data_IF_328016721452
#
_entry.id   IF_328016721452
#
_cell.length_a   1.000
_cell.length_b   1.000
_cell.length_c   1.000
_cell.angle_alpha   90.00
_cell.angle_beta   90.00
_cell.angle_gamma   90.00
#
_symmetry.space_group_name_H-M   'P 1'
#
loop_
_entity.id
_entity.type
_entity.pdbx_description
1 polymer ?
#
# COMPACT_ATOMS: atom_id res chain seq x y z
N UNK A 1 -6.80 -15.85 -13.90
CA UNK A 1 -7.69 -14.55 -14.43
C UNK A 1 -8.50 -14.65 -15.53
N UNK A 2 -9.62 -14.29 -15.79
CA UNK A 2 -10.58 -14.31 -17.09
C UNK A 2 -10.25 -14.39 -18.48
N UNK A 3 -9.72 -14.91 -19.12
CA UNK A 3 -9.24 -14.76 -20.23
C UNK A 3 -10.76 -14.24 -20.95
N UNK A 4 -10.77 -12.60 -21.01
CA UNK A 4 -11.60 -11.88 -21.80
C UNK A 4 -11.16 -11.07 -22.78
N UNK A 5 -10.49 -11.57 -23.66
CA UNK A 5 -10.16 -11.38 -24.81
C UNK A 5 -11.05 -10.83 -25.86
N UNK A 6 -11.29 -9.46 -25.83
CA UNK A 6 -11.38 -8.51 -26.96
C UNK A 6 -13.34 -7.73 -26.59
N UNK A 7 -13.91 -8.05 -25.14
CA UNK A 7 -15.40 -7.45 -24.44
C UNK A 7 -14.82 -6.42 -23.81
N UNK A 8 -16.52 -5.64 -23.97
CA UNK A 8 -16.17 -4.33 -23.29
C UNK A 8 -16.39 -4.29 -21.48
N UNK A 9 -16.93 -3.25 -20.90
CA UNK A 9 -16.53 -3.58 -19.24
C UNK A 9 -17.47 -4.07 -18.96
N UNK A 10 -18.65 -4.57 -19.57
CA UNK A 10 -20.05 -5.27 -18.96
C UNK A 10 -19.12 -6.76 -19.09
N UNK A 11 -18.56 -7.44 -19.90
CA UNK A 11 -18.00 -8.78 -20.16
C UNK A 11 -16.77 -8.89 -19.60
N UNK A 12 -16.13 -8.12 -18.99
CA UNK A 12 -14.94 -7.75 -17.77
C UNK A 12 -15.57 -8.18 -16.37
N UNK A 13 -17.18 -7.46 -16.47
CA UNK A 13 -17.56 -7.62 -14.89
C UNK A 13 -18.14 -8.78 -14.51
N UNK A 14 -18.72 -9.71 -15.86
CA UNK A 14 -19.33 -11.12 -15.86
C UNK A 14 -18.39 -11.73 -15.67
N UNK A 15 -17.05 -11.48 -16.44
CA UNK A 15 -15.70 -12.80 -16.45
C UNK A 15 -15.38 -12.34 -14.74
N UNK A 16 -15.19 -11.55 -14.25
CA UNK A 16 -14.94 -11.30 -12.88
C UNK A 16 -15.82 -11.99 -11.72
N UNK A 17 -16.97 -11.61 -12.15
CA UNK A 17 -18.05 -11.99 -11.15
C UNK A 17 -18.01 -13.76 -11.25
N UNK A 18 -17.90 -14.56 -12.40
CA UNK A 18 -18.07 -15.60 -12.70
C UNK A 18 -16.68 -16.59 -12.05
N UNK A 19 -15.77 -15.94 -12.39
CA UNK A 19 -14.78 -16.12 -11.84
C UNK A 19 -14.74 -16.52 -9.77
N UNK A 20 -15.06 -15.07 -8.92
CA UNK A 20 -15.55 -15.19 -7.90
C UNK A 20 -16.58 -16.38 -7.47
N UNK A 21 -17.64 -16.33 -8.35
CA UNK A 21 -17.98 -17.38 -7.85
C UNK A 21 -17.66 -19.14 -7.82
N UNK A 22 -16.50 -19.02 -8.98
CA UNK A 22 -16.57 -20.54 -9.01
C UNK A 22 -15.18 -20.86 -7.79
N UNK A 23 -14.55 -19.70 -7.46
CA UNK A 23 -13.39 -19.55 -5.92
C UNK A 23 -14.59 -19.55 -4.81
N UNK A 24 -15.67 -19.23 -4.97
CA UNK A 24 -16.20 -18.55 -3.58
C UNK A 24 -17.81 -18.99 -3.88
N UNK A 25 -18.10 -20.70 -4.11
CA UNK A 25 -19.51 -21.44 -3.93
C UNK A 25 -20.19 -20.47 -3.16
N UNK A 26 -21.60 -20.26 -3.43
CA UNK A 26 -22.70 -19.65 -2.60
C UNK A 26 -22.92 -19.91 -0.89
N UNK A 27 -22.67 -21.17 -0.84
CA UNK A 27 -22.83 -21.68 0.17
C UNK A 27 -21.59 -21.69 1.22
N UNK A 28 -20.39 -21.57 0.77
CA UNK A 28 -19.50 -21.20 1.40
C UNK A 28 -18.73 -19.38 1.96
N UNK A 29 -20.17 -18.73 2.57
CA UNK A 29 -19.89 -17.33 2.86
C UNK A 29 -18.46 -17.08 3.07
N UNK A 30 -17.98 -16.35 2.58
CA UNK A 30 -16.37 -15.63 3.02
C UNK A 30 -16.71 -14.34 3.75
N UNK A 31 -18.13 -14.09 3.89
CA UNK A 31 -18.42 -12.79 4.87
C UNK A 31 -18.81 -13.27 6.06
N UNK A 32 -18.83 -14.73 6.78
CA UNK A 32 -18.87 -14.64 8.12
C UNK A 32 -17.00 -14.05 8.74
N UNK A 33 -17.34 -13.58 9.40
CA UNK A 33 -16.32 -12.91 10.26
C UNK A 33 -16.22 -13.68 11.13
N UNK A 34 -14.64 -14.23 11.28
CA UNK A 34 -14.04 -15.11 12.47
C UNK A 34 -14.34 -14.34 13.61
N UNK A 35 -14.91 -15.07 14.49
CA UNK A 35 -15.53 -14.89 15.97
C UNK A 35 -13.82 -13.92 16.40
N UNK A 36 -13.48 -12.60 16.33
CA UNK A 36 -12.30 -12.44 17.35
C UNK A 36 -12.65 -11.79 18.98
N UNK A 37 -11.73 -12.87 19.22
CA UNK A 37 -11.84 -13.47 21.08
C UNK A 37 -11.29 -11.34 21.38
N UNK A 38 -10.47 -11.58 21.57
CA UNK A 38 -10.01 -10.17 22.31
C UNK A 38 -9.29 -9.54 20.38
N UNK A 39 -9.93 -8.75 20.05
CA UNK A 39 -9.88 -7.96 18.45
C UNK A 39 -8.90 -6.72 19.02
N UNK A 40 -8.23 -7.12 18.07
CA UNK A 40 -6.68 -6.12 18.20
C UNK A 40 -6.84 -4.37 17.92
N UNK A 41 -6.42 -3.46 18.57
CA UNK A 41 -6.52 -2.49 18.36
C UNK A 41 -5.76 -1.75 16.98
N UNK A 42 -6.77 -1.24 15.56
CA UNK A 42 -5.94 -0.92 14.44
C UNK A 42 -5.85 0.47 14.72
N UNK A 43 -5.04 0.87 13.57
CA UNK A 43 -4.85 2.30 13.37
C UNK A 43 -4.70 2.18 11.46
N UNK A 44 -5.67 2.75 10.89
CA UNK A 44 -5.72 3.31 9.66
C UNK A 44 -5.02 4.15 9.03
N UNK A 45 -4.48 4.06 8.29
CA UNK A 45 -3.77 4.92 7.83
C UNK A 45 -3.81 5.81 6.14
N UNK A 46 -4.45 6.66 6.31
CA UNK A 46 -4.71 7.10 4.93
C UNK A 46 -4.13 8.32 4.61
N UNK A 47 -3.13 8.02 2.95
CA UNK A 47 -2.34 9.11 2.56
C UNK A 47 -2.79 9.99 1.21
N UNK A 48 -3.06 11.00 1.56
CA UNK A 48 -3.66 12.13 0.75
C UNK A 48 -2.68 13.08 0.07
N UNK A 49 -3.43 13.68 -0.80
CA UNK A 49 -2.52 14.74 -1.52
C UNK A 49 -3.64 15.88 -2.51
N UNK A 50 -4.18 16.83 -2.12
CA UNK A 50 -5.22 17.89 -3.01
C UNK A 50 -6.09 16.94 -3.16
N UNK A 51 -6.54 16.15 -2.89
CA UNK A 51 -7.74 15.05 -3.44
C UNK A 51 -8.99 15.15 -2.28
N UNK A 52 -9.20 16.07 -1.64
CA UNK A 52 -10.33 15.62 -0.66
C UNK A 52 -12.21 15.37 -0.94
N UNK A 53 -12.24 15.57 -2.02
CA UNK A 53 -13.67 15.15 -2.70
C UNK A 53 -13.25 13.04 -2.76
N UNK A 54 -12.10 12.61 -2.96
CA UNK A 54 -11.87 11.47 -3.35
C UNK A 54 -11.93 10.94 -1.84
N UNK A 55 -11.20 11.85 -0.65
CA UNK A 55 -11.14 11.47 0.56
C UNK A 55 -12.50 11.30 1.20
N UNK A 56 -13.48 12.07 1.07
CA UNK A 56 -14.18 12.13 1.55
C UNK A 56 -14.96 10.89 1.56
N UNK A 57 -14.68 9.87 0.23
CA UNK A 57 -15.81 8.87 0.20
C UNK A 57 -15.00 7.81 0.75
N UNK A 58 -13.56 7.82 0.71
CA UNK A 58 -12.75 6.82 1.38
C UNK A 58 -13.24 6.65 2.71
N UNK A 59 -13.23 7.88 3.68
CA UNK A 59 -13.42 8.29 4.67
C UNK A 59 -14.90 7.94 5.87
N UNK A 60 -16.14 8.12 4.29
CA UNK A 60 -17.29 7.54 4.45
C UNK A 60 -17.23 5.54 4.52
N UNK A 61 -16.67 5.22 3.63
CA UNK A 61 -16.38 3.63 3.80
C UNK A 61 -15.71 3.06 5.10
N UNK A 62 -14.73 3.97 5.71
CA UNK A 62 -13.89 3.72 6.70
C UNK A 62 -15.20 3.88 8.48
N UNK A 63 -15.66 4.48 8.12
CA UNK A 63 -16.81 5.21 9.05
C UNK A 63 -17.38 4.01 9.14
N UNK A 64 -18.16 3.30 8.04
CA UNK A 64 -18.91 1.91 7.62
C UNK A 64 -18.65 0.81 8.44
N UNK A 65 -17.46 0.76 8.57
CA UNK A 65 -16.77 -0.16 9.18
C UNK A 65 -17.15 -1.09 10.36
N UNK A 66 -17.18 -2.23 10.14
CA UNK A 66 -17.51 -3.14 11.44
C UNK A 66 -16.39 -3.91 12.27
N UNK A 67 -15.80 -2.56 13.05
CA UNK A 67 -14.97 -3.53 13.68
C UNK A 67 -14.89 -2.26 15.42
N UNK A 68 -14.38 -3.24 16.34
CA UNK A 68 -14.88 -2.87 17.80
C UNK A 68 -13.87 -1.77 18.08
N UNK A 69 -12.27 -1.71 17.60
CA UNK A 69 -11.35 -0.75 17.99
C UNK A 69 -10.37 -0.49 16.90
N UNK A 70 -10.78 0.44 16.65
CA UNK A 70 -9.97 1.32 15.59
C UNK A 70 -10.10 3.07 15.29
N UNK A 71 -8.85 3.53 15.03
CA UNK A 71 -9.06 4.94 14.87
C UNK A 71 -8.37 5.30 13.20
N UNK A 72 -8.77 6.18 12.81
CA UNK A 72 -8.34 6.64 11.22
C UNK A 72 -7.23 7.81 11.52
N UNK A 73 -6.45 7.65 10.56
CA UNK A 73 -5.54 8.67 10.82
C UNK A 73 -5.16 9.15 9.05
N UNK A 74 -5.46 10.85 8.71
CA UNK A 74 -5.32 11.17 7.57
C UNK A 74 -4.10 12.04 7.84
N UNK A 75 -3.33 11.56 6.61
CA UNK A 75 -2.06 12.25 6.16
C UNK A 75 -1.95 12.93 5.32
N UNK A 76 -1.97 14.28 5.59
CA UNK A 76 -1.67 15.21 4.20
C UNK A 76 -0.90 15.64 3.56
N UNK A 77 -0.36 15.13 2.19
CA UNK A 77 1.20 15.23 1.81
C UNK A 77 1.43 16.27 1.10
N UNK A 78 2.59 17.15 1.38
CA UNK A 78 2.82 18.05 0.42
C UNK A 78 1.15 18.70 0.29
N UNK A 79 0.33 19.27 1.08
CA UNK A 79 -1.05 20.05 0.62
C UNK A 79 -0.44 21.42 -0.15
N UNK A 80 -1.66 21.80 -1.14
CA UNK A 80 -1.16 23.16 -1.77
C UNK A 80 -2.33 24.31 -1.11
N UNK A 81 -3.44 23.48 -0.57
CA UNK A 81 -4.29 24.50 0.19
C UNK A 81 -4.96 23.82 1.51
N UNK A 82 -5.62 24.32 2.40
CA UNK A 82 -6.08 23.60 3.51
C UNK A 82 -7.84 22.98 3.23
N UNK A 83 -7.56 22.13 2.07
CA UNK A 83 -9.29 21.76 1.81
C UNK A 83 -9.03 20.41 2.27
N UNK A 84 -8.04 19.61 2.30
CA UNK A 84 -8.27 18.23 3.32
C UNK A 84 -8.18 18.94 4.72
N UNK A 85 -7.53 19.49 5.11
CA UNK A 85 -7.51 19.71 6.44
C UNK A 85 -9.10 20.52 6.97
N UNK A 86 -9.84 21.38 6.53
CA UNK A 86 -11.08 21.74 6.23
C UNK A 86 -12.20 21.06 6.36
N UNK A 87 -11.98 19.84 5.14
CA UNK A 87 -12.86 18.71 5.67
C UNK A 87 -13.10 17.63 6.57
N UNK A 88 -11.65 17.47 7.01
CA UNK A 88 -11.41 16.69 8.18
C UNK A 88 -12.04 17.56 9.55
N UNK A 89 -12.01 18.59 9.61
CA UNK A 89 -12.07 18.95 11.04
C UNK A 89 -13.86 18.84 11.00
N UNK A 90 -14.54 20.02 9.95
CA UNK A 90 -15.82 20.17 9.86
C UNK A 90 -17.06 19.22 9.80
N UNK A 91 -16.06 17.60 8.68
CA UNK A 91 -17.04 16.94 8.87
C UNK A 91 -16.83 15.30 9.40
N UNK A 92 -15.82 15.57 9.98
CA UNK A 92 -15.15 14.14 10.96
C UNK A 92 -14.42 14.50 12.41
N UNK A 93 -14.23 15.71 12.17
CA UNK A 93 -13.51 16.36 13.47
C UNK A 93 -15.03 16.56 14.87
N UNK A 94 -15.56 15.75 14.71
CA UNK A 94 -16.88 15.73 15.83
C UNK A 94 -17.13 14.79 16.70
N UNK A 95 -16.19 13.75 17.38
CA UNK A 95 -16.91 13.01 18.19
C UNK A 95 -16.33 12.93 19.68
N UNK A 96 -16.86 13.93 20.45
CA UNK A 96 -16.64 13.72 21.97
C UNK A 96 -17.59 13.39 22.14
N UNK A 97 -18.83 11.98 21.59
CA UNK A 97 -19.84 12.02 22.44
C UNK A 97 -20.48 10.81 21.39
N UNK A 98 -19.85 10.94 20.14
CA UNK A 98 -20.35 9.51 19.03
C UNK A 98 -19.69 8.12 19.04
N UNK A 99 -20.83 7.19 18.74
CA UNK A 99 -20.43 6.09 18.51
C UNK A 99 -19.33 5.28 17.18
N UNK A 100 -18.41 5.95 17.16
CA UNK A 100 -17.64 6.10 16.12
C UNK A 100 -15.79 6.17 16.14
N UNK A 101 -15.31 5.77 15.18
CA UNK A 101 -14.07 6.15 15.45
C UNK A 101 -13.13 7.31 15.35
N UNK A 102 -12.22 7.27 16.02
CA UNK A 102 -11.71 8.91 15.85
C UNK A 102 -10.76 8.98 14.49
N UNK A 103 -11.31 10.17 14.27
CA UNK A 103 -10.72 10.68 12.61
C UNK A 103 -9.83 11.71 12.80
N UNK A 104 -8.34 11.50 13.00
CA UNK A 104 -7.45 12.53 13.21
C UNK A 104 -6.65 12.85 12.31
N UNK A 105 -6.53 14.18 11.98
CA UNK A 105 -5.54 15.15 10.91
C UNK A 105 -4.25 15.18 11.25
N UNK A 106 -3.23 15.04 9.80
CA UNK A 106 -1.40 15.21 9.99
C UNK A 106 -1.65 16.09 9.02
N UNK A 107 -0.36 17.10 9.17
CA UNK A 107 0.08 17.29 8.14
C UNK A 107 1.98 16.82 8.00
N UNK A 108 2.14 16.16 6.54
CA UNK A 108 3.28 16.44 5.67
C UNK A 108 3.91 16.80 5.40
N UNK A 109 5.17 17.72 5.35
CA UNK A 109 5.04 18.89 4.70
C UNK A 109 5.92 18.57 3.91
N UNK A 110 6.67 17.37 3.84
CA UNK A 110 7.90 16.96 2.65
C UNK A 110 6.92 16.08 1.61
N UNK A 111 6.94 16.32 0.26
CA UNK A 111 6.38 15.25 -0.29
C UNK A 111 7.06 13.89 -0.41
N UNK A 112 6.12 12.73 -0.66
CA UNK A 112 6.71 11.51 -0.61
C UNK A 112 6.02 10.94 -0.05
N UNK A 113 5.37 9.13 -0.48
CA UNK A 113 3.80 8.49 0.01
C UNK A 113 4.76 7.84 1.64
N UNK A 114 6.02 7.65 1.14
CA UNK A 114 6.25 6.71 2.35
C UNK A 114 6.60 7.48 3.76
N UNK A 115 6.83 8.72 3.62
CA UNK A 115 6.92 9.75 4.39
C UNK A 115 5.50 10.41 5.40
N UNK A 116 4.32 10.30 4.14
CA UNK A 116 3.24 10.28 4.98
C UNK A 116 2.93 9.07 5.53
N UNK A 117 2.72 7.89 4.96
CA UNK A 117 2.66 6.45 5.69
C UNK A 117 3.27 6.08 7.13
N UNK A 118 5.15 6.98 7.44
CA UNK A 118 5.91 7.21 8.25
C UNK A 118 5.38 8.20 9.33
N UNK A 119 4.75 8.95 8.58
CA UNK A 119 3.79 10.19 9.53
C UNK A 119 3.21 9.89 10.32
N UNK A 120 1.92 8.66 9.34
CA UNK A 120 0.91 7.98 10.06
C UNK A 120 1.25 7.02 11.16
N UNK A 121 2.02 6.23 10.91
CA UNK A 121 2.77 4.98 11.63
C UNK A 121 3.55 5.77 12.71
N UNK A 122 3.82 7.03 12.61
CA UNK A 122 4.29 7.62 14.59
C UNK A 122 3.23 7.77 14.94
N UNK A 123 2.34 8.27 14.93
CA UNK A 123 0.81 8.87 15.45
C UNK A 123 0.00 7.45 15.55
N UNK A 124 0.28 6.42 14.86
CA UNK A 124 -0.34 5.35 15.19
C UNK A 124 -0.30 4.28 16.84
N UNK A 125 -1.61 4.59 17.36
CA UNK A 125 -1.50 4.03 18.92
C UNK A 125 -2.28 2.70 18.62
N UNK A 126 -2.23 1.73 17.79
CA UNK A 126 -3.00 0.42 17.25
C UNK A 126 -1.74 -0.49 16.96
N UNK A 127 -2.04 -2.02 17.48
CA UNK A 127 -1.10 -2.86 17.64
C UNK A 127 -0.96 -3.06 16.20
N UNK A 128 -1.75 -3.21 15.45
CA UNK A 128 -1.94 -3.54 14.01
C UNK A 128 -2.09 -1.73 13.21
N UNK A 129 -1.63 -1.54 12.16
CA UNK A 129 -1.28 -0.75 11.24
C UNK A 129 -1.46 -0.54 9.70
N UNK A 130 -3.33 -0.34 9.90
CA UNK A 130 -3.60 -0.76 8.09
C UNK A 130 -3.51 0.26 7.46
N UNK A 131 -3.19 0.36 5.95
CA UNK A 131 -2.99 1.18 5.24
C UNK A 131 -3.62 1.08 3.90
N UNK A 132 -4.46 2.22 3.56
CA UNK A 132 -4.93 2.35 2.23
C UNK A 132 -4.89 3.78 1.16
N UNK A 133 -5.72 3.81 0.40
CA UNK A 133 -5.47 5.14 -0.16
C UNK A 133 -6.57 5.67 -0.50
N UNK A 134 -6.37 7.10 -0.74
CA UNK A 134 -7.70 8.21 -0.51
C UNK A 134 -8.62 7.77 -2.02
N UNK A 135 -8.08 7.03 -2.84
CA UNK A 135 -9.22 6.51 -3.69
C UNK A 135 -9.72 5.28 -4.18
N UNK A 136 -9.56 5.06 -2.50
CA UNK A 136 -10.30 3.19 -2.31
C UNK A 136 -12.10 3.67 -1.21
N UNK A 137 -12.56 2.41 -1.53
CA UNK A 137 -13.64 2.50 -0.74
C UNK A 137 -13.54 0.89 -0.24
N UNK A 138 -13.47 0.61 1.03
CA UNK A 138 -13.10 -0.50 1.85
C UNK A 138 -14.37 -1.40 2.33
N UNK A 139 -14.65 -2.50 2.15
CA UNK A 139 -15.91 -3.34 2.70
C UNK A 139 -15.94 -3.49 4.33
N UNK A 140 -16.90 -2.94 5.09
CA UNK A 140 -17.94 -2.96 6.23
C UNK A 140 -17.02 -4.17 6.95
N UNK A 141 -16.65 -5.39 6.82
CA UNK A 141 -15.70 -6.30 7.31
C UNK A 141 -13.88 -6.28 7.28
N UNK A 142 -13.74 -5.31 6.08
CA UNK A 142 -11.91 -4.91 6.07
C UNK A 142 -11.45 -5.63 6.85
N UNK A 143 -11.71 -4.56 8.29
CA UNK A 143 -10.83 -5.06 9.68
C UNK A 143 -10.79 -6.06 10.08
N UNK A 144 -11.82 -6.56 9.83
CA UNK A 144 -12.15 -7.74 10.66
C UNK A 144 -11.35 -8.97 10.02
N UNK A 145 -11.36 -9.02 8.66
CA UNK A 145 -10.60 -9.84 7.79
C UNK A 145 -9.14 -9.42 7.93
N UNK A 146 -8.75 -7.89 7.49
CA UNK A 146 -7.39 -7.67 7.94
C UNK A 146 -6.74 -8.40 9.27
N UNK A 147 -7.35 -8.65 10.65
CA UNK A 147 -7.18 -8.80 11.79
C UNK A 147 -7.01 -10.61 11.96
N UNK A 148 -7.72 -11.08 11.11
CA UNK A 148 -7.51 -12.53 11.40
C UNK A 148 -6.51 -13.21 10.85
N UNK A 149 -5.45 -13.17 10.05
CA UNK A 149 -4.36 -14.06 10.03
C UNK A 149 -3.12 -13.08 11.26
N UNK A 150 -3.22 -12.29 11.81
CA UNK A 150 -2.67 -11.97 12.51
C UNK A 150 -2.76 -12.75 14.50
N UNK A 151 -4.33 -12.58 14.30
CA UNK A 151 -4.42 -14.00 15.55
C UNK A 151 -4.10 -14.81 15.22
N UNK A 152 -4.57 -15.45 14.03
CA UNK A 152 -4.03 -16.81 13.64
C UNK A 152 -3.02 -17.50 14.05
N UNK A 153 -1.82 -16.52 13.44
CA UNK A 153 -0.40 -16.38 13.21
C UNK A 153 0.58 -15.43 14.18
N UNK A 154 0.55 -15.69 14.90
CA UNK A 154 1.78 -14.87 15.84
C UNK A 154 2.84 -14.63 15.11
N UNK A 155 3.82 -14.79 13.94
CA UNK A 155 4.09 -15.21 13.09
C UNK A 155 4.26 -14.29 12.20
N UNK A 156 3.05 -13.62 11.94
CA UNK A 156 2.66 -13.20 10.91
C UNK A 156 2.41 -11.57 10.67
N UNK A 157 3.28 -10.79 10.25
CA UNK A 157 4.14 -9.48 10.48
C UNK A 157 3.14 -8.57 9.12
N UNK A 158 2.72 -9.20 8.56
CA UNK A 158 1.95 -8.13 7.60
C UNK A 158 0.50 -9.23 6.76
N UNK A 159 -0.75 -8.53 6.21
CA UNK A 159 -1.51 -8.83 5.73
C UNK A 159 -1.67 -8.09 4.46
N UNK A 160 -1.88 -9.08 3.50
CA UNK A 160 -2.83 -7.52 2.12
C UNK A 160 -4.00 -8.54 1.93
N UNK A 161 -4.40 -7.69 1.32
CA UNK A 161 -5.74 -7.98 0.95
C UNK A 161 -6.15 -7.78 -0.46
N UNK A 162 -7.43 -8.35 -0.67
CA UNK A 162 -7.97 -8.20 -2.35
C UNK A 162 -8.72 -6.81 -2.48
N UNK A 163 -7.90 -6.43 -3.90
CA UNK A 163 -8.01 -5.34 -4.91
C UNK A 163 -9.18 -5.32 -5.88
N UNK A 164 -10.23 -4.59 -6.03
CA UNK A 164 -10.94 -5.11 -7.22
C UNK A 164 -11.29 -3.67 -7.78
N UNK A 165 -11.45 -3.47 -9.07
CA UNK A 165 -12.00 -2.03 -9.84
C UNK A 165 -12.87 -1.80 -9.20
N UNK A 166 -13.19 -0.21 -8.23
CA UNK A 166 -14.54 0.74 -8.28
C UNK A 166 -15.55 0.98 -9.30
N UNK A 167 -14.81 0.69 -10.36
CA UNK A 167 -15.59 1.23 -11.69
C UNK A 167 -14.99 0.46 -12.94
N UNK A 168 -15.04 0.63 -13.98
CA UNK A 168 -15.11 0.24 -15.05
C UNK A 168 -15.50 0.93 -16.43
N UNK A 169 -15.47 2.26 -16.49
CA UNK A 169 -16.52 3.47 -17.45
C UNK A 169 -15.40 3.48 -18.77
N UNK A 170 -14.20 3.56 -18.53
CA UNK A 170 -13.24 4.02 -19.50
C UNK A 170 -12.33 2.79 -19.94
N UNK A 171 -11.84 3.01 -21.25
CA UNK A 171 -10.75 2.19 -22.09
C UNK A 171 -9.40 2.01 -21.15
N UNK A 172 -9.36 3.12 -20.50
CA UNK A 172 -7.78 2.85 -19.20
C UNK A 172 -7.81 1.94 -18.21
N UNK A 173 -9.12 2.07 -18.01
CA UNK A 173 -9.51 1.59 -15.99
C UNK A 173 -9.95 0.18 -16.94
N UNK A 174 -10.39 -0.53 -18.10
CA UNK A 174 -10.35 -1.91 -18.42
C UNK A 174 -9.21 -2.53 -19.08
N UNK A 175 -8.26 -1.57 -19.81
CA UNK A 175 -6.93 -1.66 -20.05
C UNK A 175 -5.66 -2.11 -19.14
N UNK A 176 -6.05 -1.42 -17.95
CA UNK A 176 -5.71 -2.03 -16.85
C UNK A 176 -5.88 -2.92 -16.26
N UNK A 177 -7.17 -3.10 -16.02
CA UNK A 177 -7.59 -4.82 -15.24
C UNK A 177 -7.26 -5.67 -16.15
N UNK A 178 -6.94 -5.73 -17.52
CA UNK A 178 -6.48 -6.62 -18.35
C UNK A 178 -4.78 -6.85 -18.56
N UNK A 179 -4.21 -6.10 -18.34
CA UNK A 179 -2.82 -5.84 -18.28
C UNK A 179 -2.23 -6.57 -17.12
N UNK A 180 -2.86 -6.60 -16.19
CA UNK A 180 -2.15 -7.57 -14.90
C UNK A 180 -2.88 -6.51 -13.46
N UNK A 181 -4.14 -6.39 -13.15
CA UNK A 181 -4.96 -5.79 -12.43
C UNK A 181 -4.36 -5.96 -10.66
N UNK A 182 -4.56 -5.68 -9.79
CA UNK A 182 -4.08 -5.38 -8.78
C UNK A 182 -4.70 -6.68 -7.81
N UNK A 183 -5.82 -7.45 -8.35
CA UNK A 183 -6.35 -8.88 -7.98
C UNK A 183 -5.13 -9.85 -8.19
N UNK A 184 -4.90 -10.54 -6.77
CA UNK A 184 -4.08 -11.42 -6.62
C UNK A 184 -4.80 -13.42 -6.69
N UNK A 185 -5.79 -12.86 -7.11
CA UNK A 185 -7.01 -14.74 -6.84
C UNK A 185 -7.81 -14.26 -5.86
N UNK A 186 -8.91 -15.45 -5.57
CA UNK A 186 -9.68 -15.08 -4.44
C UNK A 186 -9.57 -16.46 -3.18
N UNK A 187 -8.27 -16.92 -3.03
CA UNK A 187 -7.54 -18.14 -2.40
C UNK A 187 -6.83 -17.44 -2.03
N UNK A 188 -6.79 -17.78 -0.01
CA UNK A 188 -6.07 -17.30 0.97
C UNK A 188 -4.32 -17.70 0.58
N UNK A 189 -3.43 -17.37 0.91
CA UNK A 189 -2.23 -17.57 0.92
C UNK A 189 -0.99 -17.06 1.64
N UNK A 190 0.10 -17.69 2.07
CA UNK A 190 1.07 -17.19 3.38
C UNK A 190 2.16 -17.70 2.47
N UNK A 191 3.68 -16.72 2.54
CA UNK A 191 4.90 -17.03 2.39
C UNK A 191 5.97 -16.45 3.36
N UNK A 192 6.39 -17.26 3.55
CA UNK A 192 7.62 -17.26 4.38
C UNK A 192 8.85 -17.69 3.45
N UNK A 193 9.86 -17.21 4.43
CA UNK A 193 11.23 -17.86 4.08
C UNK A 193 11.46 -19.23 5.22
N UNK A 194 10.76 -19.73 5.84
CA UNK A 194 11.21 -21.22 6.46
C UNK A 194 10.43 -21.73 5.60
N UNK A 195 9.57 -21.95 4.57
CA UNK A 195 8.52 -22.60 3.82
C UNK A 195 8.05 -21.71 2.83
N UNK A 196 9.19 -21.79 1.83
CA UNK A 196 9.25 -20.69 0.49
C UNK A 196 8.33 -21.89 -0.14
N UNK A 197 7.47 -20.97 -1.56
CA UNK A 197 6.77 -21.35 -2.27
C UNK A 197 7.63 -22.11 -3.19
N UNK A 198 7.25 -22.75 -4.11
CA UNK A 198 7.64 -23.09 -5.13
C UNK A 198 7.87 -21.87 -6.56
N UNK A 199 8.04 -21.08 -6.25
CA UNK A 199 8.45 -19.74 -7.14
C UNK A 199 10.03 -19.76 -6.92
N UNK A 200 10.25 -19.70 -8.50
CA UNK A 200 12.02 -19.94 -8.52
C UNK A 200 12.02 -18.20 -7.85
N UNK A 201 11.36 -17.23 -8.18
CA UNK A 201 12.03 -15.64 -8.60
C UNK A 201 11.49 -15.68 -6.76
N UNK A 202 11.18 -16.20 -5.43
CA UNK A 202 11.00 -15.78 -4.62
C UNK A 202 11.78 -15.31 -3.49
N UNK A 203 12.26 -14.57 -2.83
CA UNK A 203 11.04 -14.00 -2.20
C UNK A 203 11.39 -12.64 -3.38
N UNK A 204 12.20 -12.34 -4.39
CA UNK A 204 11.76 -10.74 -4.99
C UNK A 204 10.54 -10.56 -5.87
N UNK A 205 9.70 -11.36 -6.02
CA UNK A 205 8.31 -10.96 -6.83
C UNK A 205 7.34 -10.40 -5.54
N UNK A 206 8.04 -9.28 -4.98
CA UNK A 206 7.27 -8.86 -3.52
C UNK A 206 5.57 -8.35 -4.56
N UNK A 207 5.93 -7.43 -6.00
CA UNK A 207 4.23 -7.85 -6.55
C UNK A 207 3.14 -8.45 -6.53
N UNK A 208 3.94 -9.68 -6.13
CA UNK A 208 2.49 -10.76 -6.23
C UNK A 208 2.03 -11.31 -4.60
N UNK A 209 2.59 -10.24 -3.53
CA UNK A 209 1.65 -10.38 -2.17
C UNK A 209 0.58 -9.25 -2.26
N UNK A 210 0.75 -8.52 -2.55
CA UNK A 210 -0.29 -7.71 -2.69
C UNK A 210 0.09 -6.37 -3.12
N UNK A 211 -0.34 -5.06 -2.24
CA UNK A 211 -0.43 -3.67 -2.93
C UNK A 211 -0.45 -2.60 -1.38
N UNK A 212 0.43 -1.51 -1.72
CA UNK A 212 -0.14 -0.20 -0.63
C UNK A 212 -1.63 0.13 -0.65
N UNK A 213 -2.64 -0.29 -1.52
CA UNK A 213 -3.76 0.35 -1.20
C UNK A 213 -5.04 -0.52 -0.53
N UNK A 214 -3.85 -1.53 0.03
CA UNK A 214 -4.71 -2.81 0.69
C UNK A 214 -3.93 -3.70 1.92
N UNK A 215 -2.90 -3.35 2.65
CA UNK A 215 -1.97 -4.12 3.69
C UNK A 215 -2.01 -3.41 5.08
N UNK A 216 -2.01 -4.46 5.82
CA UNK A 216 -1.76 -4.46 7.33
C UNK A 216 -0.47 -4.73 7.81
N UNK A 217 0.17 -4.12 8.80
CA UNK A 217 1.39 -4.71 9.29
C UNK A 217 1.02 -4.49 10.92
N UNK A 218 1.99 -6.04 11.82
CA UNK A 218 2.55 -5.04 13.18
C UNK A 218 3.13 -3.75 13.31
N UNK A 219 2.55 -3.40 14.19
CA UNK A 219 2.84 -1.86 14.21
C UNK A 219 4.19 -1.84 14.70
N UNK A 220 4.46 -2.47 16.13
CA UNK A 220 5.74 -2.85 16.60
C UNK A 220 6.96 -3.22 15.31
N UNK A 221 6.70 -4.16 14.51
CA UNK A 221 7.57 -5.07 13.76
C UNK A 221 7.88 -3.45 12.77
N UNK A 222 7.04 -3.01 11.89
CA UNK A 222 7.16 -2.06 11.25
C UNK A 222 8.22 -0.99 11.63
N UNK A 223 7.91 -0.42 13.11
CA UNK A 223 8.77 0.35 13.67
C UNK A 223 9.76 0.25 13.84
N UNK A 224 10.27 -1.54 14.29
CA UNK A 224 11.59 -2.30 14.52
C UNK A 224 12.38 -2.19 12.90
N UNK A 225 11.61 -2.32 11.88
CA UNK A 225 11.90 -2.33 10.45
C UNK A 225 12.50 -0.70 10.09
N UNK A 226 11.93 0.47 11.24
CA UNK A 226 12.39 1.77 10.91
C UNK A 226 11.06 2.40 9.62
N UNK A 227 10.36 1.49 9.58
CA UNK A 227 9.02 2.05 8.46
C UNK A 227 9.61 1.91 7.09
N UNK A 228 8.53 2.97 6.30
CA UNK A 228 9.06 2.62 5.29
C UNK A 228 9.68 3.36 4.69
N UNK A 229 10.96 3.07 3.00
CA UNK A 229 11.80 3.95 3.18
C UNK A 229 11.79 5.01 2.52
N UNK A 230 11.97 6.58 2.87
CA UNK A 230 11.71 7.59 2.18
C UNK A 230 12.02 7.69 0.96
N UNK A 231 12.97 6.66 0.47
CA UNK A 231 13.48 6.81 -0.44
C UNK A 231 12.86 6.21 -1.78
N UNK A 232 12.20 5.36 -1.27
CA UNK A 232 10.76 5.11 -2.64
C UNK A 232 9.79 5.87 -1.82
N UNK A 233 8.67 5.01 -2.58
CA UNK A 233 6.72 5.58 -3.12
C UNK A 233 6.81 6.80 -3.54
N UNK A 234 5.68 6.96 -4.51
CA UNK A 234 4.99 8.27 -5.15
C UNK A 234 5.13 9.39 -4.58
N UNK A 235 5.76 10.14 -5.33
CA UNK A 235 6.03 11.76 -5.22
C UNK A 235 7.76 11.48 -4.85
N UNK A 236 8.56 10.52 -5.06
CA UNK A 236 10.32 10.64 -5.66
C UNK A 236 10.47 10.09 -6.50
N UNK A 237 11.36 10.33 -7.06
CA UNK A 237 12.00 9.91 -8.40
C UNK A 237 12.33 8.56 -8.16
N UNK A 238 11.91 7.79 -7.47
CA UNK A 238 11.47 6.04 -7.57
C UNK A 238 10.60 6.25 -8.18
N UNK A 239 9.56 6.70 -8.25
CA UNK A 239 7.87 6.99 -7.99
C UNK A 239 7.56 5.57 -7.81
N UNK A 240 7.69 4.88 -7.09
CA UNK A 240 6.82 3.62 -6.28
C UNK A 240 7.97 2.81 -5.50
N UNK A 241 7.22 1.27 -5.01
CA UNK A 241 8.21 0.64 -4.62
C UNK A 241 8.25 0.62 -3.21
N UNK A 242 7.81 1.82 -2.04
CA UNK A 242 7.84 1.65 -0.70
C UNK A 242 7.16 0.11 -0.16
N UNK A 243 5.82 -0.10 -0.32
CA UNK A 243 5.37 -1.17 -0.12
C UNK A 243 5.63 -2.38 -0.82
N UNK A 244 6.12 -2.72 -1.90
CA UNK A 244 7.20 -3.47 -1.99
C UNK A 244 8.62 -3.88 -1.06
N UNK A 245 9.20 -2.68 -0.79
CA UNK A 245 10.34 -3.04 -0.19
C UNK A 245 9.91 -3.44 1.45
N UNK A 246 8.63 -2.87 1.91
CA UNK A 246 8.64 -3.16 2.87
C UNK A 246 8.35 -4.69 3.58
N UNK A 247 7.10 -5.03 2.58
CA UNK A 247 6.75 -6.87 2.09
C UNK A 247 8.19 -7.34 2.28
N UNK A 248 8.70 -7.21 1.51
CA UNK A 248 10.51 -7.91 0.97
C UNK A 248 10.98 -7.99 2.63
N UNK A 249 10.61 -6.78 3.47
CA UNK A 249 11.94 -6.75 4.31
C UNK A 249 11.01 -7.26 5.74
N UNK A 250 9.45 -7.60 5.32
CA UNK A 250 9.18 -8.48 6.72
C UNK A 250 9.17 -9.95 6.31
N UNK A 251 9.55 -10.43 5.36
CA UNK A 251 9.96 -11.92 5.05
C UNK A 251 11.75 -11.95 5.13
N UNK A 252 12.38 -11.20 5.10
CA UNK A 252 13.56 -11.33 5.11
C UNK A 252 14.10 -11.15 6.71
N UNK A 253 13.27 -10.52 7.59
CA UNK A 253 13.26 -10.94 9.17
C UNK A 253 12.51 -11.43 9.59
N UNK A 254 12.30 -12.62 8.78
CA UNK A 254 11.54 -14.45 9.27
C UNK A 254 9.93 -14.00 9.63
N UNK A 255 9.34 -13.06 9.35
CA UNK A 255 8.30 -12.99 9.27
C UNK A 255 7.40 -13.58 8.19
N UNK A 256 6.11 -14.19 8.54
CA UNK A 256 4.97 -14.36 7.72
C UNK A 256 4.68 -13.19 6.79
N UNK A 257 3.88 -13.40 5.55
CA UNK A 257 2.73 -12.69 5.17
C UNK A 257 1.69 -13.09 4.25
N UNK A 258 0.77 -12.67 4.85
CA UNK A 258 -0.50 -13.54 4.48
C UNK A 258 -1.34 -12.53 3.45
N UNK A 259 -1.99 -13.22 2.27
CA UNK A 259 -2.86 -12.57 1.74
C UNK A 259 -4.65 -12.91 2.42
N UNK A 260 -5.42 -12.20 2.74
CA UNK A 260 -6.18 -12.57 2.94
C UNK A 260 -7.37 -12.15 1.63
N UNK A 261 -8.16 -12.54 0.74
CA UNK A 261 -9.30 -12.12 -0.09
C UNK A 261 -10.41 -11.47 0.50
N UNK A 262 -11.16 -12.08 2.00
CA UNK A 262 -11.83 -11.56 2.42
C UNK A 262 -12.24 -10.01 3.02
N UNK A 263 -10.40 -9.36 3.14
CA UNK A 263 -10.29 -8.10 3.29
C UNK A 263 -10.38 -7.59 2.09
N UNK A 264 -11.77 -6.78 1.34
CA UNK A 264 -11.68 -5.85 -0.09
C UNK A 264 -12.00 -4.74 0.03
N UNK A 265 -10.82 -4.37 -0.72
CA UNK A 265 -10.92 -2.70 -0.98
C UNK A 265 -11.31 -2.38 -2.52
N UNK A 266 -12.16 -1.78 -3.00
CA UNK A 266 -12.51 -1.24 -4.27
C UNK A 266 -11.88 0.17 -4.56
N UNK A 267 -10.86 0.41 -5.76
CA UNK A 267 -10.04 0.88 -6.04
C UNK A 267 -10.67 1.79 -7.13
N UNK A 268 -10.42 2.88 -7.34
CA UNK A 268 -10.94 3.73 -8.06
C UNK A 268 -9.63 4.00 -9.05
N UNK A 269 -9.67 3.04 -10.11
CA UNK A 269 -8.57 3.17 -11.42
C UNK A 269 -8.30 4.72 -12.52
N UNK A 270 -7.26 4.85 -12.63
CA UNK A 270 -6.88 6.18 -13.70
C UNK A 270 -8.16 5.96 -15.04
N UNK A 271 -8.76 7.25 -15.33
CA UNK A 271 -9.75 7.22 -16.30
C UNK A 271 -8.57 7.45 -17.61
N UNK A 272 -7.95 8.13 -17.43
CA UNK A 272 -7.57 8.55 -18.75
C UNK A 272 -5.84 7.99 -19.52
N UNK A 273 -5.93 7.46 -20.78
CA UNK A 273 -4.76 6.82 -21.29
C UNK A 273 -3.62 7.68 -20.88
N UNK A 274 -3.19 8.98 -20.57
CA UNK A 274 -1.89 9.30 -20.31
C UNK A 274 -1.29 9.24 -18.96
N UNK A 275 -2.61 9.23 -17.82
CA UNK A 275 -2.43 8.90 -16.19
C UNK A 275 -2.14 7.02 -16.37
N UNK A 276 -2.65 6.09 -17.14
CA UNK A 276 -2.27 5.13 -17.36
C UNK A 276 -0.76 4.46 -17.78
N UNK A 277 -0.38 5.51 -18.60
CA UNK A 277 1.06 5.40 -19.12
C UNK A 277 2.18 5.79 -18.13
N UNK A 278 1.74 6.51 -17.38
CA UNK A 278 2.51 7.13 -16.20
C UNK A 278 2.42 6.74 -15.13
N UNK A 279 1.54 5.66 -14.70
CA UNK A 279 1.52 4.61 -14.08
C UNK A 279 1.75 3.41 -13.91
N UNK A 280 2.12 3.34 -15.44
CA UNK A 280 2.56 1.88 -16.06
C UNK A 280 3.96 1.83 -15.90
N UNK A 281 4.48 3.39 -16.54
CA UNK A 281 6.15 3.61 -16.21
C UNK A 281 6.44 3.88 -14.32
N UNK A 282 5.64 3.94 -14.01
CA UNK A 282 5.96 4.65 -12.01
C UNK A 282 5.88 2.57 -11.89
N UNK A 283 5.00 1.86 -11.54
CA UNK A 283 5.22 0.90 -11.85
C UNK A 283 6.51 -0.58 -12.12
N UNK A 284 6.92 0.20 -13.18
CA UNK A 284 8.23 -0.43 -13.21
C UNK A 284 9.24 0.10 -12.38
N UNK A 285 9.31 1.25 -12.55
CA UNK A 285 10.15 2.27 -11.71
C UNK A 285 10.53 2.01 -10.15
N UNK A 286 9.08 2.04 -10.08
CA UNK A 286 8.99 1.97 -8.34
C UNK A 286 9.32 -0.13 -8.32
N UNK A 287 9.39 -1.12 -9.10
CA UNK A 287 9.68 -2.43 -8.62
C UNK A 287 10.94 -2.26 -9.00
N UNK A 288 11.80 -1.32 -10.03
CA UNK A 288 13.62 -1.48 -10.33
C UNK A 288 14.34 -0.80 -8.76
N UNK A 289 13.43 0.21 -8.02
CA UNK A 289 14.00 0.97 -6.96
C UNK A 289 13.58 0.38 -5.80
N UNK A 290 12.60 -0.69 -5.57
CA UNK A 290 12.33 -1.56 -4.59
C UNK A 290 13.64 -3.03 -4.55
N UNK A 291 14.21 -3.19 -6.00
CA UNK A 291 15.10 -4.00 -6.16
C UNK A 291 16.34 -3.13 -5.85
N UNK A 292 16.94 -2.13 -5.59
CA UNK A 292 17.76 -1.50 -5.36
C UNK A 292 17.99 -1.45 -4.04
N UNK A 293 16.58 -0.98 -3.72
CA UNK A 293 16.34 -0.73 -1.63
C UNK A 293 16.68 -2.30 -1.19
N UNK A 294 16.00 -3.49 -1.66
CA UNK A 294 16.27 -4.73 -0.90
C UNK A 294 17.85 -4.81 -0.98
N UNK A 295 18.54 -4.39 -1.69
CA UNK A 295 20.27 -5.14 -1.73
C UNK A 295 20.65 -3.69 -0.75
N UNK A 296 19.86 -2.67 -1.08
CA UNK A 296 20.85 -1.91 0.35
C UNK A 296 20.20 -1.97 2.06
N UNK A 297 19.40 -2.43 2.31
CA UNK A 297 18.43 -2.94 3.49
C UNK A 297 19.02 -4.20 3.64
N UNK A 298 19.10 -5.15 3.11
CA UNK A 298 19.33 -6.36 2.75
C UNK A 298 20.69 -7.07 2.28
N UNK A 299 21.93 -6.55 2.27
CA UNK A 299 22.68 -6.91 1.51
C UNK A 299 23.31 -8.67 1.23
N UNK A 300 22.65 -8.86 2.69
CA UNK A 300 22.87 -10.28 2.61
C UNK A 300 22.27 -11.19 1.56
N UNK A 301 21.09 -10.75 0.88
CA UNK A 301 20.02 -11.09 -0.09
C UNK A 301 20.58 -11.09 -1.52
N UNK A 302 21.92 -10.48 -1.88
CA UNK A 302 22.62 -10.14 -2.87
C UNK A 302 23.17 -11.69 -4.07
N UNK A 303 23.59 -12.74 -3.14
CA UNK A 303 23.74 -14.03 -4.04
C UNK A 303 22.41 -14.92 -4.27
N UNK A 304 21.67 -14.24 -3.62
CA UNK A 304 20.48 -14.79 -4.18
C UNK A 304 19.33 -14.53 -5.00
N UNK A 305 19.63 -13.32 -5.10
CA UNK A 305 19.04 -12.38 -6.51
C UNK A 305 20.12 -12.56 -7.65
N UNK A 306 21.22 -12.43 -7.16
CA UNK A 306 22.24 -12.71 -8.53
C UNK A 306 21.83 -14.18 -9.34
N UNK A 307 21.62 -15.05 -8.23
CA UNK A 307 21.32 -16.54 -8.68
C UNK A 307 20.06 -16.77 -9.58
N UNK A 308 19.15 -15.61 -8.91
CA UNK A 308 17.84 -15.98 -9.67
C UNK A 308 17.33 -14.82 -10.87
N UNK A 309 18.16 -13.62 -11.31
CA UNK A 309 18.44 -12.96 -12.20
C UNK A 309 18.39 -13.73 -13.82
N UNK A 310 18.95 -14.89 -14.34
CA UNK A 310 18.62 -15.84 -14.96
C UNK A 310 16.63 -16.16 -15.76
N UNK A 311 16.51 -16.54 -14.70
CA UNK A 311 15.28 -16.91 -14.22
C UNK A 311 13.95 -15.75 -14.28
N UNK A 312 14.71 -14.41 -13.83
CA UNK A 312 13.91 -13.41 -13.56
C UNK A 312 14.01 -12.68 -15.31
N UNK A 313 14.93 -12.98 -15.84
CA UNK A 313 15.03 -12.08 -17.35
C UNK A 313 13.60 -13.54 -18.20
N UNK A 314 13.80 -14.59 -17.71
CA UNK A 314 13.18 -15.74 -19.12
C UNK A 314 11.40 -15.38 -18.32
N UNK A 315 11.61 -15.28 -17.30
CA UNK A 315 9.93 -14.47 -16.51
C UNK A 315 9.35 -13.56 -17.46
N UNK A 316 9.81 -12.09 -17.40
CA UNK A 316 9.20 -11.09 -17.90
C UNK A 316 9.35 -11.27 -19.67
N UNK A 317 10.16 -12.31 -19.94
CA UNK A 317 10.13 -12.50 -21.32
C UNK A 317 8.72 -13.01 -21.91
N UNK A 318 8.53 -14.13 -21.23
CA UNK A 318 7.42 -15.36 -20.87
C UNK A 318 6.42 -14.65 -20.53
N UNK A 319 6.04 -13.53 -19.78
CA UNK A 319 4.84 -12.88 -19.42
C UNK A 319 4.41 -11.66 -20.34
N UNK A 320 5.53 -11.13 -20.91
CA UNK A 320 5.31 -9.83 -21.97
C UNK A 320 4.97 -10.80 -23.32
N UNK A 321 4.97 -12.28 -23.53
CA UNK A 321 4.46 -12.99 -24.76
C UNK A 321 3.31 -13.28 -24.56
N UNK A 322 3.03 -13.71 -23.36
CA UNK A 322 1.28 -13.98 -22.89
C UNK A 322 0.63 -13.15 -22.87
N UNK A 323 0.98 -12.00 -22.83
CA UNK A 323 0.26 -10.80 -22.51
C UNK A 323 -0.45 -10.07 -24.04
N UNK A 324 0.91 -9.99 -24.64
CA UNK A 324 0.83 -9.81 -26.01
C UNK A 324 0.39 -10.83 -26.86
N UNK A 325 0.09 -11.95 -26.82
CA UNK A 325 -0.13 -13.08 -27.77
C UNK A 325 0.97 -13.40 -28.88
N UNK A 326 1.04 -14.45 -29.35
CA UNK A 326 2.12 -15.12 -30.16
C UNK A 326 2.88 -14.45 -31.32
N UNK A 327 1.98 -13.93 -31.94
CA UNK A 327 2.75 -12.78 -33.04
C UNK A 327 3.00 -11.39 -32.82
N UNK A 328 2.45 -10.91 -31.54
CA UNK A 328 2.99 -9.50 -31.43
C UNK A 328 3.79 -9.06 -30.32
N UNK A 329 4.53 -7.80 -30.46
CA UNK A 329 5.36 -7.48 -29.71
C UNK A 329 4.82 -7.15 -28.57
N UNK A 330 5.88 -6.70 -27.43
CA UNK A 330 5.39 -6.45 -26.21
C UNK A 330 4.49 -5.05 -26.66
N UNK A 331 3.22 -4.75 -25.29
CA UNK A 331 2.50 -4.01 -25.59
C UNK A 331 2.89 -2.78 -25.20
N UNK A 332 2.12 -1.70 -25.07
CA UNK A 332 2.65 -0.36 -25.27
C UNK A 332 2.98 -0.27 -23.62
N UNK A 333 2.31 -0.63 -22.85
CA UNK A 333 2.06 -0.71 -21.25
C UNK A 333 3.62 -1.37 -20.83
N UNK A 334 3.41 -2.61 -21.10
CA UNK A 334 4.61 -3.65 -21.17
C UNK A 334 5.98 -3.00 -21.34
N UNK A 335 5.94 -1.79 -22.46
CA UNK A 335 7.59 -1.13 -22.92
C UNK A 335 7.41 -0.06 -21.69
N UNK A 336 6.59 0.26 -21.40
CA UNK A 336 6.87 1.63 -20.23
C UNK A 336 7.24 1.27 -19.06
N UNK A 337 6.46 -0.11 -18.82
CA UNK A 337 7.20 -0.81 -17.45
C UNK A 337 8.92 -1.16 -17.69
N UNK A 338 8.86 -1.45 -18.55
CA UNK A 338 10.44 -1.65 -18.90
C UNK A 338 11.37 -0.90 -18.78
N UNK A 339 10.82 0.29 -19.23
CA UNK A 339 11.91 1.14 -18.97
C UNK A 339 11.97 1.84 -17.92
N UNK A 340 10.59 2.18 -16.97
CA UNK A 340 10.79 2.41 -15.45
C UNK A 340 11.33 1.19 -14.59
N UNK A 341 11.50 -0.20 -15.62
CA UNK A 341 12.62 -1.35 -14.38
C UNK A 341 13.74 -0.81 -14.35
N UNK A 342 14.77 -0.17 -15.50
CA UNK A 342 15.55 0.10 -15.95
C UNK A 342 15.74 1.34 -15.40
N UNK A 343 15.24 2.35 -15.54
CA UNK A 343 15.29 3.87 -14.63
C UNK A 343 15.16 3.70 -12.97
N UNK A 344 14.54 3.18 -12.15
CA UNK A 344 14.01 2.64 -11.13
C UNK A 344 15.67 2.52 -10.06
N UNK A 345 16.48 1.85 -10.48
CA UNK A 345 18.06 1.80 -9.31
C UNK A 345 18.24 3.54 -9.79
N UNK A 346 18.36 4.03 -10.21
CA UNK A 346 18.70 5.11 -10.73
C UNK A 346 17.70 6.21 -9.88
N UNK A 347 16.31 5.94 -10.12
CA UNK A 347 15.89 7.26 -9.06
C UNK A 347 15.98 6.27 -8.16
N UNK A 348 15.92 5.36 -7.34
CA UNK A 348 16.04 5.35 -5.95
C UNK A 348 17.48 5.89 -5.70
N UNK A 349 18.35 5.97 -6.10
CA UNK A 349 20.13 6.37 -5.76
C UNK A 349 19.78 7.87 -5.81
N UNK A 350 18.71 8.47 -6.44
CA UNK A 350 18.70 9.98 -6.45
C UNK A 350 18.14 10.17 -5.55
N UNK A 351 16.87 9.55 -5.18
CA UNK A 351 15.46 9.97 -4.08
C UNK A 351 16.77 9.76 -2.45
N UNK A 352 17.82 8.80 -2.72
CA UNK A 352 18.73 8.68 -0.87
C UNK A 352 19.42 9.92 -1.11
N UNK A 353 20.02 10.61 -2.21
CA UNK A 353 20.39 11.63 -1.89
C UNK A 353 20.06 12.83 -1.77
N UNK A 354 18.85 12.81 -1.72
CA UNK A 354 17.74 13.82 -1.86
C UNK A 354 17.39 13.68 -0.53
N UNK A 355 17.04 12.22 0.31
CA UNK A 355 16.59 12.40 1.61
C UNK A 355 18.17 12.74 2.65
N UNK A 356 19.32 12.15 2.57
CA UNK A 356 20.32 12.64 2.76
C UNK A 356 20.76 14.24 3.02
N UNK A 357 20.23 14.80 1.92
CA UNK A 357 20.04 16.09 2.02
C UNK A 357 19.15 16.85 2.96
N UNK A 358 18.10 16.47 3.11
CA UNK A 358 17.12 16.89 3.85
C UNK A 358 17.31 16.29 5.36
N UNK A 359 17.57 15.41 5.59
CA UNK A 359 18.44 15.25 7.13
C UNK A 359 19.09 15.83 7.74
N UNK A 360 20.36 16.42 6.75
CA UNK A 360 20.98 17.22 6.73
C UNK A 360 20.94 18.63 7.54
N UNK A 361 20.09 18.60 6.98
CA UNK A 361 19.16 20.27 6.56
C UNK A 361 18.37 20.36 8.49
N UNK A 362 17.68 19.38 8.64
CA UNK A 362 16.68 19.40 9.79
C UNK A 362 17.70 18.93 10.96
N UNK A 363 18.28 18.05 11.09
CA UNK A 363 19.29 17.95 11.79
C UNK A 363 20.70 19.12 12.40
N UNK A 364 20.75 20.36 11.71
CA UNK A 364 21.33 21.41 11.48
C UNK A 364 20.35 22.18 11.82
N UNK A 365 19.49 22.35 12.22
CA UNK A 365 18.18 23.29 12.58
C UNK A 365 17.46 22.67 14.34
N UNK A 366 17.81 21.66 14.31
CA UNK A 366 18.04 21.54 15.74
C UNK A 366 18.65 21.68 16.65
N UNK A 367 20.37 22.13 15.98
CA UNK A 367 20.87 22.53 16.93
C UNK A 367 21.42 23.74 17.40
N UNK A 368 20.32 24.66 16.59
CA UNK A 368 20.33 25.87 16.84
C UNK A 368 18.64 26.38 17.49
N UNK A 369 17.76 25.41 17.70
CA UNK A 369 16.94 26.05 18.00
C UNK A 369 16.45 25.46 19.61
N UNK A 370 17.46 25.45 20.68
CA UNK A 370 17.54 25.29 22.31
C UNK A 370 17.54 26.97 22.94
N UNK A 371 17.05 27.67 22.23
CA UNK A 371 16.86 29.17 23.17
C UNK A 371 15.20 28.80 23.55
N UNK A 372 14.82 28.35 24.47
CA UNK A 372 14.10 29.07 25.89
C UNK A 372 12.99 29.70 25.38
N UNK A 373 11.57 29.15 25.78
CA UNK A 373 10.64 30.08 26.08
C UNK A 373 10.85 30.11 27.19
N UNK A 374 10.60 31.44 27.74
CA UNK A 374 10.92 31.99 29.43
C UNK A 374 9.73 32.30 30.04
N UNK A 375 8.12 31.83 29.44
CA UNK A 375 6.92 32.32 29.95
C UNK A 375 6.34 31.14 30.65
N UNK A 376 6.86 30.61 31.39
CA UNK A 376 6.16 29.65 32.58
C UNK A 376 6.26 29.42 33.60
N UNK A 377 7.23 30.87 34.40
CA UNK A 377 7.43 30.29 35.85
C UNK A 377 6.33 31.85 36.70
N UNK A 378 5.88 31.33 37.27
CA UNK A 378 4.89 32.62 38.41
C UNK A 378 3.72 32.92 38.36
N UNK A 379 2.69 31.89 39.07
CA UNK A 379 1.87 32.75 40.35
C UNK A 379 1.77 31.22 41.07
N UNK A 380 2.39 30.91 41.74
CA UNK A 380 1.94 30.59 43.52
C UNK A 380 2.17 31.03 44.39
N UNK A 381 1.23 31.14 45.33
CA UNK A 381 1.49 31.46 46.39
C UNK A 381 0.74 33.17 46.70
N UNK A 382 -0.59 33.24 47.08
CA UNK A 382 -0.94 34.11 48.40
C UNK A 382 -2.18 33.65 49.03
N UNK A 383 -2.81 33.17 50.19
CA UNK A 383 -3.61 33.46 51.03
C UNK A 383 -4.71 32.29 50.89
#
# INVERSE_FOLDING_TARGET
>A
MAEASGGGPEELWEALAASARREFPPDENPRRAPELGEAPAISVIVATRNRARMLRDCLDSLLAVEYPRFEVIVVDNAPADTSTEELVRREYGGSPQGHGPAVRYLREPVPGLARAHNRGLTAARGDISAFTDDDTLVDPLWLTALAAPFLADPGTGCVTGLIVPAELDTEAQVALERHGAFAKGYAPRTWSLRAPPADPLFPFTAGRFGSGANMAFRTDLLHDLGGFDPATGVGTPAHGGDDLLSFFRVLAHGRSLAYEPAAIVWHRHRRTPEALDAQAYGYGAGFGAYLAGALVHEPRMLPALLRRLPGGVRYVIARNRERAGPSAGPTRLARLELRGLLYGPYGYLLSRRIERRLRRRTGNGRRHGDLVDPGLRGRGEAR
#
